data_IF_568883949165
#
_entry.id   IF_568883949165
#
_cell.length_a   1.000
_cell.length_b   1.000
_cell.length_c   1.000
_cell.angle_alpha   90.00
_cell.angle_beta   90.00
_cell.angle_gamma   90.00
#
_symmetry.space_group_name_H-M   'P 1'
#
loop_
_entity.id
_entity.type
_entity.pdbx_description
1 polymer ?
#
# COMPACT_ATOMS: atom_id res chain seq x y z
N UNK A 1 1.87 -67.14 38.87
CA UNK A 1 2.75 -66.17 39.04
C UNK A 1 3.73 -65.81 38.29
N UNK A 2 4.09 -66.80 37.43
CA UNK A 2 5.73 -66.65 36.70
C UNK A 2 5.86 -66.15 35.35
N UNK A 3 4.43 -66.07 35.05
CA UNK A 3 3.77 -64.62 33.79
C UNK A 3 4.22 -63.24 34.23
N UNK A 4 3.57 -63.23 35.43
CA UNK A 4 3.65 -61.58 35.60
C UNK A 4 5.18 -61.23 36.18
N UNK A 5 5.52 -62.17 36.84
CA UNK A 5 7.16 -61.91 37.01
C UNK A 5 7.96 -61.86 35.38
N UNK A 6 7.65 -62.19 34.61
CA UNK A 6 8.24 -62.04 33.56
C UNK A 6 8.03 -60.82 32.53
N UNK A 7 6.62 -60.71 32.95
CA UNK A 7 6.48 -59.32 32.31
C UNK A 7 7.24 -58.05 33.40
N UNK A 8 6.84 -58.00 34.00
CA UNK A 8 7.56 -57.09 34.96
C UNK A 8 9.20 -56.78 34.89
N UNK A 9 10.13 -57.78 34.23
CA UNK A 9 11.28 -57.83 34.50
C UNK A 9 11.44 -57.77 32.47
N UNK A 10 10.43 -57.39 31.88
CA UNK A 10 10.60 -57.15 30.07
C UNK A 10 10.47 -55.55 30.46
N UNK A 11 9.27 -54.85 31.77
CA UNK A 11 9.63 -53.88 31.57
C UNK A 11 10.88 -52.86 32.18
N UNK A 12 11.49 -51.68 31.20
CA UNK A 12 12.41 -50.96 31.13
C UNK A 12 12.40 -50.45 32.45
N UNK A 13 13.38 -50.63 33.50
CA UNK A 13 13.51 -50.43 34.95
C UNK A 13 14.12 -48.68 34.64
N UNK A 14 13.05 -47.95 34.83
CA UNK A 14 12.97 -46.61 34.60
C UNK A 14 14.51 -46.03 34.33
N UNK A 15 14.16 -45.21 33.71
CA UNK A 15 15.41 -44.25 32.68
C UNK A 15 15.88 -43.10 33.78
N UNK A 16 16.83 -43.76 34.31
CA UNK A 16 17.18 -42.58 35.13
C UNK A 16 18.01 -41.39 34.48
N UNK A 17 17.24 -40.11 34.75
CA UNK A 17 17.61 -38.90 33.86
C UNK A 17 18.96 -38.81 33.86
N UNK A 18 19.88 -38.98 32.88
CA UNK A 18 21.99 -38.69 33.35
C UNK A 18 21.82 -37.89 33.35
N UNK A 19 21.19 -36.59 33.90
CA UNK A 19 21.43 -35.14 33.84
C UNK A 19 20.09 -34.96 35.12
N UNK A 20 21.09 -34.43 36.57
CA UNK A 20 20.03 -34.30 37.57
C UNK A 20 20.44 -32.74 37.84
N UNK A 21 19.25 -31.91 37.83
CA UNK A 21 19.00 -30.02 37.79
C UNK A 21 18.58 -30.28 39.14
N UNK A 22 18.93 -29.31 40.25
CA UNK A 22 18.47 -28.52 41.43
C UNK A 22 18.28 -26.90 41.24
N UNK A 23 16.90 -26.63 41.34
CA UNK A 23 16.48 -25.29 41.13
C UNK A 23 17.49 -24.36 42.04
N UNK A 24 17.77 -23.15 41.54
CA UNK A 24 18.48 -22.15 41.60
C UNK A 24 20.39 -22.68 41.70
N UNK A 25 20.70 -23.77 41.73
CA UNK A 25 22.33 -23.95 40.94
C UNK A 25 22.45 -23.65 39.75
N UNK A 26 23.69 -23.72 39.59
CA UNK A 26 24.18 -23.20 37.89
C UNK A 26 24.69 -24.89 37.62
N UNK A 27 23.96 -24.72 35.97
CA UNK A 27 24.22 -25.96 35.48
C UNK A 27 25.16 -26.65 35.48
N UNK A 28 26.03 -27.96 35.55
CA UNK A 28 27.23 -28.59 36.11
C UNK A 28 27.52 -29.62 35.14
N UNK A 29 26.70 -29.72 34.20
CA UNK A 29 26.91 -30.90 33.01
C UNK A 29 27.30 -30.52 31.73
N UNK A 30 27.32 -31.14 31.08
CA UNK A 30 27.77 -30.55 29.46
C UNK A 30 26.97 -30.11 28.72
N UNK A 31 26.47 -29.47 28.17
CA UNK A 31 25.71 -28.59 26.99
C UNK A 31 24.71 -29.55 26.98
N UNK A 32 23.12 -29.25 26.72
CA UNK A 32 22.46 -30.48 26.42
C UNK A 32 21.87 -29.62 25.27
N UNK A 33 22.13 -30.32 23.89
CA UNK A 33 21.49 -30.45 22.64
C UNK A 33 20.41 -31.40 22.30
N UNK A 34 18.87 -30.89 22.13
CA UNK A 34 18.16 -31.01 21.39
C UNK A 34 18.72 -32.37 20.25
N UNK A 35 18.31 -33.65 19.99
CA UNK A 35 18.50 -34.36 18.51
C UNK A 35 17.28 -34.04 17.62
N UNK A 36 16.53 -33.33 17.90
CA UNK A 36 15.65 -32.97 16.92
C UNK A 36 15.35 -31.58 16.67
N UNK A 37 14.65 -31.40 15.69
CA UNK A 37 14.68 -29.88 15.43
C UNK A 37 12.49 -29.46 16.29
N UNK A 38 12.97 -28.37 17.10
CA UNK A 38 11.78 -28.17 17.63
C UNK A 38 11.31 -26.94 17.13
N UNK A 39 10.21 -26.12 17.45
CA UNK A 39 9.85 -24.97 17.18
C UNK A 39 9.46 -24.29 18.69
N UNK A 40 10.63 -22.92 19.16
CA UNK A 40 10.39 -21.82 19.53
C UNK A 40 9.91 -20.91 19.67
N UNK A 41 8.74 -20.98 20.45
CA UNK A 41 7.91 -19.78 20.40
C UNK A 41 8.66 -18.38 20.38
N UNK A 42 8.63 -17.59 19.34
CA UNK A 42 9.52 -16.33 19.52
C UNK A 42 8.22 -15.12 20.49
N UNK A 43 9.14 -14.37 21.14
CA UNK A 43 8.79 -13.31 22.36
C UNK A 43 8.06 -12.36 21.07
N UNK A 44 7.10 -11.39 21.92
CA UNK A 44 5.96 -10.53 21.54
C UNK A 44 6.51 -9.43 20.86
N UNK A 45 7.27 -9.20 21.22
CA UNK A 45 8.55 -8.16 20.97
C UNK A 45 8.86 -8.35 19.20
N UNK A 46 9.66 -9.22 19.50
CA UNK A 46 10.29 -10.28 17.95
C UNK A 46 9.17 -10.32 17.19
N UNK A 47 7.35 -10.92 17.45
CA UNK A 47 6.93 -10.98 16.41
C UNK A 47 6.36 -9.72 16.12
N UNK A 48 6.00 -8.47 16.73
CA UNK A 48 5.74 -7.35 16.22
C UNK A 48 6.23 -6.61 15.55
N UNK A 49 7.55 -6.85 15.91
CA UNK A 49 9.06 -5.95 14.84
C UNK A 49 9.03 -7.06 13.24
N UNK A 50 8.82 -8.13 13.35
CA UNK A 50 8.91 -8.78 12.38
C UNK A 50 7.30 -8.78 10.96
N UNK A 51 6.43 -8.71 11.91
CA UNK A 51 5.18 -7.97 11.30
C UNK A 51 4.95 -6.71 10.66
N UNK A 52 5.52 -5.44 11.41
CA UNK A 52 5.88 -4.50 10.69
C UNK A 52 6.80 -4.74 9.20
N UNK A 53 8.49 -5.14 9.47
CA UNK A 53 8.54 -5.67 8.61
C UNK A 53 8.06 -6.32 7.35
N UNK A 54 7.51 -7.21 7.74
CA UNK A 54 6.59 -7.43 6.45
C UNK A 54 5.63 -7.01 5.82
N UNK A 55 4.72 -6.01 6.76
CA UNK A 55 3.79 -5.03 6.29
C UNK A 55 4.24 -3.63 5.17
N UNK A 56 5.76 -3.08 5.97
CA UNK A 56 6.71 -2.21 4.93
C UNK A 56 6.99 -3.03 3.62
N UNK A 57 7.48 -4.66 3.40
CA UNK A 57 7.66 -5.10 2.30
C UNK A 57 7.33 -5.68 1.48
N UNK A 58 5.33 -5.94 2.36
CA UNK A 58 4.58 -6.68 0.86
C UNK A 58 3.77 -5.18 0.45
N UNK A 59 3.77 -5.60 -1.34
CA UNK A 59 2.86 -4.18 -1.59
C UNK A 59 1.92 -4.52 -1.62
N UNK A 60 0.96 -2.93 -1.36
CA UNK A 60 -0.49 -2.97 -1.42
C UNK A 60 -0.93 -3.10 -2.69
N UNK A 61 -2.01 -3.77 -3.57
CA UNK A 61 -2.11 -3.83 -4.77
C UNK A 61 -3.96 -2.83 -4.39
N UNK A 62 -3.44 -1.90 -5.52
CA UNK A 62 -4.66 -1.08 -6.16
C UNK A 62 -5.17 -0.83 -7.40
N UNK A 63 -6.23 -1.46 -7.86
CA UNK A 63 -6.70 -1.30 -8.97
C UNK A 63 -6.74 0.17 -9.94
N UNK A 64 -5.96 0.38 -10.38
CA UNK A 64 -5.56 1.83 -11.75
C UNK A 64 -6.76 1.37 -12.77
N UNK A 65 -7.65 2.65 -13.02
CA UNK A 65 -8.47 2.77 -14.38
C UNK A 65 -7.83 3.89 -15.33
N UNK A 66 -7.62 2.61 -16.13
CA UNK A 66 -6.18 2.99 -17.37
C UNK A 66 -7.21 4.48 -18.79
N UNK A 67 -8.25 3.93 -18.49
CA UNK A 67 -9.12 4.26 -19.53
C UNK A 67 -9.67 5.91 -19.42
N UNK A 68 -9.18 6.26 -17.89
CA UNK A 68 -9.72 7.77 -17.39
C UNK A 68 -8.34 8.69 -18.31
N UNK A 69 -7.15 8.11 -18.39
CA UNK A 69 -5.83 8.89 -18.99
C UNK A 69 -5.88 9.33 -20.57
N UNK A 70 -6.91 8.35 -21.35
CA UNK A 70 -6.88 8.25 -22.83
C UNK A 70 -8.19 9.42 -23.46
N UNK A 71 -8.57 9.64 -22.44
CA UNK A 71 -10.28 9.99 -23.24
C UNK A 71 -10.02 11.47 -23.45
N UNK A 72 -9.13 11.99 -24.08
CA UNK A 72 -9.32 13.76 -24.55
C UNK A 72 -10.92 14.05 -24.98
N UNK A 73 -11.98 12.75 -25.04
CA UNK A 73 -13.07 13.12 -25.19
C UNK A 73 -13.98 13.69 -24.13
N UNK A 74 -13.09 13.47 -23.02
CA UNK A 74 -14.29 13.17 -21.18
C UNK A 74 -13.97 15.08 -21.32
N UNK A 75 -12.43 14.92 -21.44
CA UNK A 75 -12.65 16.64 -20.77
C UNK A 75 -13.18 17.24 -21.79
N UNK A 76 -12.86 17.14 -23.11
CA UNK A 76 -13.67 18.21 -24.05
C UNK A 76 -15.33 18.40 -24.12
N UNK A 77 -15.78 17.17 -23.82
CA UNK A 77 -17.30 17.26 -23.76
C UNK A 77 -17.84 17.97 -22.45
N UNK A 78 -17.04 18.21 -21.33
CA UNK A 78 -17.77 18.44 -20.26
C UNK A 78 -16.76 20.06 -19.77
N UNK A 79 -15.93 20.06 -20.55
CA UNK A 79 -15.55 22.12 -20.78
C UNK A 79 -16.10 22.37 -21.84
N UNK A 80 -16.73 21.79 -23.34
CA UNK A 80 -18.20 22.20 -24.15
C UNK A 80 -19.28 22.67 -23.50
N UNK A 81 -19.95 21.55 -22.68
CA UNK A 81 -21.07 21.47 -21.38
C UNK A 81 -20.68 22.69 -20.64
N UNK A 82 -19.59 23.36 -20.08
CA UNK A 82 -19.71 24.39 -18.94
C UNK A 82 -19.23 25.75 -19.89
N UNK A 83 -19.11 25.65 -21.10
CA UNK A 83 -18.63 27.03 -21.92
C UNK A 83 -19.78 27.44 -22.75
N UNK A 84 -20.59 26.51 -22.65
CA UNK A 84 -22.13 27.07 -23.69
C UNK A 84 -22.21 28.64 -23.95
N UNK A 85 -21.88 29.46 -22.30
CA UNK A 85 -23.05 30.37 -22.61
C UNK A 85 -21.70 31.77 -22.64
N UNK A 86 -20.12 32.02 -23.05
CA UNK A 86 -19.69 32.92 -22.37
C UNK A 86 -18.26 33.23 -23.26
N UNK A 87 -17.63 32.76 -24.60
CA UNK A 87 -16.53 32.92 -24.75
C UNK A 87 -15.95 33.00 -26.28
N UNK A 88 -14.57 34.28 -26.47
CA UNK A 88 -13.96 33.86 -27.71
C UNK A 88 -13.22 32.65 -27.67
N UNK A 89 -12.94 32.16 -28.95
CA UNK A 89 -12.19 30.88 -29.25
C UNK A 89 -10.76 30.56 -28.76
N UNK A 90 -9.98 31.72 -28.52
CA UNK A 90 -8.79 31.86 -28.34
C UNK A 90 -8.38 31.80 -26.62
N UNK A 91 -9.13 32.35 -25.95
CA UNK A 91 -9.03 32.38 -24.54
C UNK A 91 -9.71 30.56 -23.78
N UNK A 92 -10.87 30.07 -24.73
CA UNK A 92 -11.22 28.66 -24.47
C UNK A 92 -9.94 27.49 -24.97
N UNK A 93 -9.24 27.32 -25.88
CA UNK A 93 -8.17 27.24 -26.48
C UNK A 93 -7.23 26.80 -24.93
N UNK A 94 -6.72 28.26 -24.54
CA UNK A 94 -5.69 27.91 -23.62
C UNK A 94 -6.02 27.18 -22.04
N UNK A 95 -7.53 27.62 -21.55
CA UNK A 95 -7.96 26.92 -20.83
C UNK A 95 -7.88 25.55 -21.02
N UNK A 96 -7.90 24.85 -22.05
CA UNK A 96 -8.53 23.99 -22.29
C UNK A 96 -6.89 22.98 -21.94
N UNK A 97 -5.93 23.48 -22.70
CA UNK A 97 -4.98 22.82 -22.81
C UNK A 97 -4.07 22.72 -21.17
N UNK A 98 -4.93 24.55 -20.67
CA UNK A 98 -4.22 23.98 -18.54
C UNK A 98 -5.22 23.00 -18.30
N UNK A 99 -6.15 23.14 -18.53
CA UNK A 99 -7.10 22.07 -18.16
C UNK A 99 -6.67 20.39 -18.07
N UNK A 100 -6.20 20.01 -19.54
CA UNK A 100 -6.08 18.84 -19.84
C UNK A 100 -4.66 18.66 -19.34
N UNK A 101 -3.33 19.35 -18.97
CA UNK A 101 -2.22 18.98 -18.54
C UNK A 101 -2.52 18.93 -17.53
N UNK A 102 -3.12 19.66 -16.71
CA UNK A 102 -3.15 19.28 -14.49
C UNK A 102 -3.87 17.69 -15.21
N UNK A 103 -4.63 17.72 -15.43
CA UNK A 103 -5.79 16.62 -15.40
C UNK A 103 -4.90 15.07 -15.52
N UNK A 104 -3.65 15.53 -16.81
CA UNK A 104 -3.09 14.42 -17.27
C UNK A 104 -1.76 14.50 -16.20
N UNK A 105 -1.46 15.34 -15.44
CA UNK A 105 -0.65 15.29 -14.02
C UNK A 105 -1.10 14.44 -13.12
N UNK A 106 -2.00 14.86 -12.85
CA UNK A 106 -2.81 14.17 -11.70
C UNK A 106 -3.60 12.72 -12.09
N UNK A 107 -3.61 11.96 -12.82
CA UNK A 107 -3.77 10.95 -13.56
C UNK A 107 -2.29 9.97 -13.48
N UNK A 108 -1.43 10.91 -13.92
CA UNK A 108 -0.14 9.81 -14.10
C UNK A 108 0.62 9.69 -12.69
N UNK A 109 0.20 10.78 -11.57
CA UNK A 109 0.48 10.66 -10.27
C UNK A 109 -0.12 9.19 -9.80
N UNK A 110 -1.78 9.01 -10.07
CA UNK A 110 -2.56 8.54 -9.87
C UNK A 110 -3.40 9.12 -8.55
N UNK A 111 -4.98 9.31 -8.69
CA UNK A 111 -5.63 9.77 -7.70
C UNK A 111 -6.64 8.74 -6.79
N UNK A 112 -6.13 8.76 -5.84
CA UNK A 112 -6.72 7.52 -4.87
C UNK A 112 -9.23 8.37 -4.61
N UNK A 113 -9.41 7.48 -4.65
CA UNK A 113 -10.86 7.53 -4.07
C UNK A 113 -11.11 7.84 -2.63
N UNK A 114 -10.45 7.21 -1.56
CA UNK A 114 -10.41 7.56 -0.30
C UNK A 114 -9.16 7.90 0.05
N UNK A 115 -9.45 8.57 1.17
CA UNK A 115 -7.60 9.10 2.27
C UNK A 115 -7.71 7.67 2.63
N UNK A 116 -6.64 6.97 2.43
CA UNK A 116 -6.37 5.55 3.07
C UNK A 116 -4.94 6.49 3.97
N UNK A 117 -4.80 5.31 5.19
CA UNK A 117 -3.91 5.89 6.03
C UNK A 117 -2.86 4.65 6.02
N UNK A 118 -2.06 5.06 5.35
CA UNK A 118 -0.66 3.98 5.18
C UNK A 118 0.60 4.78 5.63
N UNK A 119 1.89 3.69 5.99
CA UNK A 119 3.16 4.46 6.24
C UNK A 119 3.56 5.15 4.26
N UNK A 120 4.21 6.28 4.62
CA UNK A 120 4.64 7.04 3.58
C UNK A 120 4.98 6.50 2.87
N UNK A 121 6.17 5.56 3.09
CA UNK A 121 7.13 4.45 2.96
C UNK A 121 6.53 3.16 2.01
N UNK A 122 5.24 2.77 2.71
CA UNK A 122 4.81 1.74 2.01
C UNK A 122 4.36 1.43 0.37
N UNK A 123 4.93 0.30 -0.26
CA UNK A 123 5.21 -0.17 -0.99
C UNK A 123 3.83 -0.26 -1.84
N UNK A 124 3.31 0.16 -3.17
CA UNK A 124 2.42 -0.19 -3.98
C UNK A 124 2.39 0.04 -5.20
N UNK A 125 1.79 -1.76 -5.81
CA UNK A 125 1.61 -1.66 -6.34
C UNK A 125 0.30 -1.61 -7.24
N UNK A 126 1.06 -0.82 -9.00
CA UNK A 126 -0.64 -0.39 -9.24
C UNK A 126 -1.19 -1.39 -10.38
N UNK A 127 -2.18 -2.23 -10.53
CA UNK A 127 -2.91 -3.33 -11.17
C UNK A 127 -4.21 -2.51 -12.20
N UNK A 128 -3.79 -2.99 -13.72
CA UNK A 128 -5.05 -2.91 -14.66
C UNK A 128 -4.94 -4.24 -15.47
N UNK A 129 -6.43 -4.51 -15.46
CA UNK A 129 -6.40 -5.80 -15.86
C UNK A 129 -6.06 -7.07 -15.31
N UNK A 130 -5.29 -6.92 -14.14
CA UNK A 130 -4.41 -8.23 -13.74
C UNK A 130 -3.21 -8.26 -13.69
N UNK A 131 -2.63 -6.98 -14.29
CA UNK A 131 -1.29 -6.97 -14.78
C UNK A 131 -0.83 -5.92 -13.70
N UNK A 132 0.36 -6.09 -13.38
CA UNK A 132 1.26 -4.99 -12.31
C UNK A 132 1.58 -3.76 -13.49
N UNK A 133 1.06 -2.63 -13.51
CA UNK A 133 1.59 -1.64 -14.63
C UNK A 133 2.67 -0.52 -14.04
N UNK A 134 3.00 -0.40 -12.97
CA UNK A 134 3.54 -0.01 -12.06
C UNK A 134 3.94 0.03 -10.76
N UNK A 135 5.37 0.12 -10.15
CA UNK A 135 5.54 0.28 -8.67
C UNK A 135 5.68 1.44 -8.19
N UNK A 136 4.68 1.19 -6.87
CA UNK A 136 5.16 3.31 -6.66
C UNK A 136 5.53 3.08 -4.94
N UNK A 137 5.53 4.27 -4.12
CA UNK A 137 5.75 4.44 -3.04
C UNK A 137 4.30 5.07 -2.26
N UNK A 138 3.39 4.88 -1.71
CA UNK A 138 1.88 5.32 -0.78
C UNK A 138 2.40 7.24 -0.56
N UNK A 139 3.41 7.86 -0.79
CA UNK A 139 3.85 8.96 -1.00
C UNK A 139 3.13 9.31 -2.16
N UNK A 140 3.55 8.81 -3.21
CA UNK A 140 3.87 9.22 -4.39
C UNK A 140 2.27 9.21 -5.20
N UNK A 141 1.36 8.42 -4.32
CA UNK A 141 -0.18 8.72 -4.54
C UNK A 141 -0.69 9.73 -4.47
N UNK A 142 -1.67 10.65 -5.02
CA UNK A 142 -2.50 11.48 -4.29
C UNK A 142 -3.88 10.80 -3.72
N UNK A 143 -3.68 11.73 -2.84
CA UNK A 143 -5.13 11.82 -1.81
C UNK A 143 -6.27 12.45 -2.08
N UNK A 144 -7.78 12.58 -1.88
CA UNK A 144 -8.11 13.83 -1.77
C UNK A 144 -8.37 14.60 -1.23
N UNK A 145 -7.51 14.71 -0.30
CA UNK A 145 -7.13 15.49 0.76
C UNK A 145 -6.02 16.73 0.28
N UNK A 146 -5.41 15.99 -0.53
CA UNK A 146 -4.22 16.88 -1.06
C UNK A 146 -4.42 17.78 -2.53
N UNK A 147 -5.59 16.97 -3.53
CA UNK A 147 -5.74 17.54 -4.55
C UNK A 147 -5.99 18.80 -4.70
N UNK A 148 -6.70 19.54 -3.95
CA UNK A 148 -6.48 21.19 -3.88
C UNK A 148 -5.38 21.80 -3.68
N UNK A 149 -4.49 21.10 -2.90
CA UNK A 149 -3.31 21.60 -2.43
C UNK A 149 -2.34 21.71 -3.81
N UNK A 150 -2.15 19.93 -4.51
CA UNK A 150 -1.05 20.05 -5.70
C UNK A 150 -2.03 20.34 -7.00
N UNK A 151 -3.46 20.49 -7.53
CA UNK A 151 -3.68 21.71 -8.19
C UNK A 151 -3.26 23.13 -8.46
N UNK A 152 -3.56 23.64 -6.48
CA UNK A 152 -2.58 25.14 -6.56
C UNK A 152 -1.32 25.19 -7.20
N UNK A 153 -0.31 24.05 -6.57
CA UNK A 153 0.55 24.21 -6.85
C UNK A 153 1.06 24.17 -8.49
N UNK A 154 0.21 23.44 -9.18
CA UNK A 154 0.46 23.13 -10.65
C UNK A 154 0.04 24.39 -11.34
N UNK A 155 -1.22 25.19 -11.04
CA UNK A 155 -1.51 26.59 -11.42
C UNK A 155 -0.34 27.45 -11.14
N UNK A 156 0.45 27.46 -10.35
CA UNK A 156 1.53 28.28 -9.62
C UNK A 156 2.40 28.11 -10.49
N UNK A 157 3.19 27.07 -10.58
CA UNK A 157 4.22 26.45 -11.09
C UNK A 157 4.31 26.77 -12.93
N UNK A 158 3.18 26.37 -13.33
CA UNK A 158 2.95 26.39 -15.10
C UNK A 158 2.39 28.24 -15.22
N UNK A 159 2.55 29.14 -14.53
CA UNK A 159 1.47 30.45 -14.57
C UNK A 159 0.27 30.63 -15.14
N UNK A 160 -0.63 29.30 -14.83
CA UNK A 160 -1.94 29.67 -15.55
C UNK A 160 -2.98 30.59 -14.62
N UNK A 161 -2.04 31.85 -13.92
CA UNK A 161 -3.08 32.84 -12.93
C UNK A 161 -4.08 33.10 -13.44
N UNK A 162 -4.11 33.98 -14.65
CA UNK A 162 -4.86 35.11 -15.44
C UNK A 162 -6.08 33.88 -15.50
N UNK A 163 -6.58 32.52 -15.26
CA UNK A 163 -7.70 32.00 -15.43
C UNK A 163 -7.95 31.08 -14.21
N UNK A 164 -7.03 30.84 -13.08
CA UNK A 164 -6.91 30.24 -11.95
C UNK A 164 -8.45 29.57 -11.72
N UNK A 165 -9.14 30.61 -10.75
CA UNK A 165 -10.45 29.98 -10.95
C UNK A 165 -11.07 28.95 -11.47
N UNK A 166 -10.87 29.26 -13.05
CA UNK A 166 -12.06 29.08 -13.90
C UNK A 166 -11.44 27.47 -14.01
N UNK A 167 -10.11 27.29 -14.13
CA UNK A 167 -9.19 25.85 -14.23
C UNK A 167 -9.87 25.29 -12.78
N UNK A 168 -9.40 25.78 -11.57
CA UNK A 168 -10.05 24.97 -10.56
C UNK A 168 -11.32 24.60 -10.97
N UNK A 169 -12.63 25.27 -10.79
CA UNK A 169 -13.86 25.01 -10.80
C UNK A 169 -14.08 23.38 -12.04
N UNK A 170 -13.70 23.80 -13.16
CA UNK A 170 -13.71 23.06 -13.95
C UNK A 170 -12.68 21.45 -13.82
N UNK A 171 -11.90 21.55 -13.34
CA UNK A 171 -10.90 20.55 -12.62
C UNK A 171 -11.85 19.54 -11.75
N UNK A 172 -12.29 20.21 -10.61
CA UNK A 172 -13.00 19.96 -9.48
C UNK A 172 -14.16 18.85 -10.19
N UNK A 173 -14.63 19.46 -11.05
CA UNK A 173 -16.10 18.92 -12.06
C UNK A 173 -15.53 17.65 -12.57
N UNK A 174 -14.36 17.57 -13.35
CA UNK A 174 -14.21 16.80 -14.51
C UNK A 174 -13.20 15.48 -13.73
N UNK A 175 -12.41 15.70 -12.31
CA UNK A 175 -11.79 14.85 -12.11
C UNK A 175 -12.20 14.37 -11.22
N UNK A 176 -11.73 12.45 -11.38
CA UNK A 176 -12.36 10.98 -11.11
C UNK A 176 -11.76 10.69 -10.59
N UNK A 177 -11.38 10.15 -9.23
CA UNK A 177 -10.43 8.75 -9.07
C UNK A 177 -9.78 7.75 -10.17
N UNK A 178 -8.69 7.49 -10.04
CA UNK A 178 -8.27 6.90 -11.18
C UNK A 178 -7.45 5.36 -10.46
N UNK A 179 -7.88 5.38 -9.41
CA UNK A 179 -6.61 4.24 -8.83
C UNK A 179 -8.23 3.91 -7.03
N UNK A 180 -8.27 2.70 -7.08
CA UNK A 180 -8.95 2.58 -6.02
C UNK A 180 -8.32 1.15 -5.05
N UNK A 181 -8.71 0.70 -4.47
CA UNK A 181 -7.83 -0.09 -3.34
C UNK A 181 -8.71 -1.53 -3.72
N UNK A 182 -7.69 -2.23 -3.96
CA UNK A 182 -8.07 -4.08 -4.46
C UNK A 182 -8.78 -4.95 -3.58
#
# INVERSE_FOLDING_TARGET
FLSVYLIVSMFPKSGKFKYSFENGKPWQSENLYAPFNFAVLKNSFDLERELDDIKIKTPVYFDQITNLITSDSLTKSSIDYLFQDTITSLAEDSIVNSVNFIAKSIYKKGFADSNYDYDSEQKISLVSNNIIVSNLIFSDILLPKDLSTYINNLVIENNFSVNENRIKSILFEIIQPNITFN
#
